data_IF_416428252549
#
_entry.id   IF_416428252549
#
_cell.length_a   1.000
_cell.length_b   1.000
_cell.length_c   1.000
_cell.angle_alpha   90.00
_cell.angle_beta   90.00
_cell.angle_gamma   90.00
#
_symmetry.space_group_name_H-M   'P 1'
#
loop_
_entity.id
_entity.type
_entity.pdbx_description
1 polymer ?
#
# COMPACT_ATOMS: atom_id res chain seq x y z
N UNK A 1 8.28 -4.50 -14.15
CA UNK A 1 8.50 -5.48 -13.24
C UNK A 1 8.25 -4.18 -11.86
N UNK A 2 6.99 -4.34 -11.60
CA UNK A 2 6.27 -3.77 -10.71
C UNK A 2 7.23 -3.90 -9.12
N UNK A 3 7.05 -3.06 -8.28
CA UNK A 3 7.72 -3.07 -7.02
C UNK A 3 6.36 -1.87 -5.99
N UNK A 4 5.54 -2.23 -6.27
CA UNK A 4 4.94 -1.28 -4.84
C UNK A 4 5.72 -1.80 -3.83
N UNK A 5 6.24 -0.76 -2.31
CA UNK A 5 6.31 -1.44 -1.93
C UNK A 5 5.79 -0.47 0.06
N UNK A 6 5.44 -2.18 0.32
CA UNK A 6 4.67 -1.54 1.95
C UNK A 6 5.69 -1.68 3.21
N UNK A 7 6.75 -2.12 2.73
CA UNK A 7 7.53 -2.02 3.80
C UNK A 7 9.44 -1.76 3.64
N UNK A 8 9.85 -0.70 3.79
CA UNK A 8 11.07 -0.17 3.62
C UNK A 8 12.01 -0.29 4.81
N UNK A 9 13.13 -1.11 5.48
CA UNK A 9 13.94 -1.43 6.03
C UNK A 9 15.08 -0.23 5.58
N UNK A 10 14.98 0.95 6.59
CA UNK A 10 16.32 1.91 6.77
C UNK A 10 17.47 1.88 7.53
N UNK A 11 18.63 2.32 7.67
CA UNK A 11 19.28 3.17 8.66
C UNK A 11 19.47 4.53 8.59
N UNK A 12 19.13 4.52 10.21
CA UNK A 12 19.30 5.99 10.29
C UNK A 12 20.32 6.66 11.16
N UNK A 13 21.19 7.05 11.38
CA UNK A 13 22.18 8.13 12.04
C UNK A 13 22.09 8.94 12.18
N UNK A 14 22.00 9.47 13.73
CA UNK A 14 22.03 11.01 14.19
C UNK A 14 23.60 11.71 13.74
N UNK A 15 23.87 12.86 13.72
CA UNK A 15 25.02 13.52 13.76
C UNK A 15 25.95 12.95 14.81
N UNK A 16 26.97 13.21 14.66
CA UNK A 16 28.50 13.40 16.33
C UNK A 16 28.14 14.89 16.53
N UNK A 17 28.39 14.41 17.79
CA UNK A 17 28.67 15.89 18.12
C UNK A 17 30.31 16.50 17.95
N UNK A 18 30.21 18.13 17.96
CA UNK A 18 31.36 18.75 17.79
C UNK A 18 32.28 18.51 19.06
N UNK A 19 33.53 18.61 18.68
CA UNK A 19 34.54 18.40 19.49
C UNK A 19 34.80 19.89 20.52
N UNK A 20 34.95 19.72 21.70
CA UNK A 20 34.73 21.02 22.75
C UNK A 20 36.36 21.39 22.78
N UNK A 21 36.53 22.80 22.96
CA UNK A 21 38.14 23.68 23.14
C UNK A 21 38.31 23.73 24.77
N UNK A 22 39.05 22.90 25.42
CA UNK A 22 39.13 22.91 26.93
C UNK A 22 39.73 23.56 27.86
N UNK A 23 40.70 24.15 26.91
CA UNK A 23 41.84 25.03 27.21
C UNK A 23 40.81 26.90 27.50
N UNK A 24 39.87 27.09 26.41
CA UNK A 24 39.32 28.33 26.68
C UNK A 24 37.43 28.17 27.12
N UNK A 25 37.10 26.87 27.29
CA UNK A 25 35.85 26.82 27.80
C UNK A 25 35.06 26.13 26.25
N UNK A 26 35.53 26.31 25.56
CA UNK A 26 34.64 25.74 23.88
C UNK A 26 33.82 24.94 23.61
N UNK A 27 32.67 25.40 23.54
CA UNK A 27 31.74 24.10 23.44
C UNK A 27 31.04 23.70 22.03
N UNK A 28 31.46 22.25 21.85
CA UNK A 28 31.25 21.93 20.39
C UNK A 28 29.71 21.50 20.13
N UNK A 29 29.64 21.83 18.57
CA UNK A 29 27.97 22.20 18.66
C UNK A 29 27.52 20.60 18.56
N UNK A 30 26.40 20.64 18.62
CA UNK A 30 25.15 19.43 18.76
C UNK A 30 25.43 18.64 17.50
N UNK A 31 24.94 17.34 17.20
CA UNK A 31 24.84 16.86 15.79
C UNK A 31 23.70 17.01 15.46
N UNK A 32 23.57 17.26 14.09
CA UNK A 32 21.62 16.75 13.30
C UNK A 32 21.44 15.91 13.94
N UNK A 33 19.91 15.84 14.11
CA UNK A 33 18.59 14.72 14.23
C UNK A 33 18.33 14.54 12.57
N UNK A 34 17.84 12.85 12.92
CA UNK A 34 17.28 12.29 11.71
C UNK A 34 15.81 12.38 11.98
N UNK A 35 14.71 13.25 11.15
CA UNK A 35 13.29 13.28 11.51
C UNK A 35 12.54 12.76 9.66
N UNK A 36 11.67 12.07 10.35
CA UNK A 36 10.52 11.49 9.28
C UNK A 36 9.63 12.18 9.14
N UNK A 37 9.01 13.15 8.17
CA UNK A 37 8.31 13.76 8.27
C UNK A 37 6.90 13.24 6.93
N UNK A 38 5.86 13.48 7.23
CA UNK A 38 4.86 12.79 6.48
C UNK A 38 4.31 14.05 5.45
N UNK A 39 4.02 13.22 4.02
CA UNK A 39 3.84 13.91 3.45
C UNK A 39 3.07 13.46 2.20
N UNK A 40 1.74 14.12 1.55
CA UNK A 40 0.89 13.20 0.55
C UNK A 40 1.50 12.29 -0.54
N UNK A 41 2.38 13.43 -1.48
CA UNK A 41 2.82 13.08 -2.98
C UNK A 41 3.61 11.78 -2.48
N UNK A 42 4.40 11.32 -1.45
CA UNK A 42 5.64 10.23 -1.51
C UNK A 42 5.15 9.24 -0.97
N UNK A 43 5.59 8.23 -1.77
CA UNK A 43 5.86 6.88 -1.53
C UNK A 43 6.75 6.08 -1.69
N UNK A 44 7.06 4.66 -0.61
CA UNK A 44 8.02 4.59 0.20
C UNK A 44 9.04 3.71 -1.69
N UNK A 45 8.71 3.28 -2.34
CA UNK A 45 9.25 3.12 -3.68
C UNK A 45 10.25 4.13 -4.05
N UNK A 46 9.64 5.75 -4.08
CA UNK A 46 10.61 6.38 -4.65
C UNK A 46 11.26 6.93 -3.26
N UNK A 47 11.30 6.53 -2.29
CA UNK A 47 12.54 6.92 -1.38
C UNK A 47 13.13 5.57 -1.89
N UNK A 48 13.26 4.38 -1.81
CA UNK A 48 13.96 3.33 -2.09
C UNK A 48 14.63 3.75 -3.45
N UNK A 49 14.19 4.39 -4.21
CA UNK A 49 14.61 4.40 -5.73
C UNK A 49 15.70 5.65 -5.64
N UNK A 50 15.19 6.85 -4.92
CA UNK A 50 16.07 8.24 -4.48
C UNK A 50 17.42 7.79 -3.70
N UNK A 51 17.27 6.86 -2.73
CA UNK A 51 18.06 6.59 -1.93
C UNK A 51 18.25 4.88 -1.72
N UNK A 52 19.24 4.48 -2.86
CA UNK A 52 19.52 2.98 -3.15
C UNK A 52 20.27 2.37 -1.51
N UNK A 53 21.08 3.28 -1.00
CA UNK A 53 21.68 2.83 0.03
C UNK A 53 20.88 2.71 1.30
N UNK A 54 19.47 3.04 1.54
CA UNK A 54 18.93 3.42 2.22
C UNK A 54 19.48 3.64 3.99
N UNK A 55 20.11 4.53 3.46
CA UNK A 55 20.44 5.43 5.03
C UNK A 55 20.94 6.86 4.68
N UNK A 56 19.92 6.56 6.14
CA UNK A 56 19.80 8.55 6.58
C UNK A 56 20.70 9.08 7.69
N UNK A 57 21.90 9.61 7.45
CA UNK A 57 23.06 10.40 7.96
C UNK A 57 22.50 12.22 8.48
N UNK A 58 22.28 12.62 9.60
CA UNK A 58 22.24 13.82 9.78
C UNK A 58 24.00 14.65 9.90
N UNK A 59 23.79 15.93 9.63
CA UNK A 59 25.41 16.19 9.81
C UNK A 59 26.00 16.51 10.92
N UNK A 60 27.02 16.38 10.84
CA UNK A 60 27.88 16.42 12.72
C UNK A 60 27.75 17.98 13.00
N UNK A 61 27.91 17.99 14.08
CA UNK A 61 28.39 19.28 14.69
C UNK A 61 29.59 20.16 14.54
N UNK A 62 29.80 21.13 14.92
CA UNK A 62 30.87 21.49 14.81
C UNK A 62 31.99 21.75 15.71
N UNK A 63 33.38 21.58 15.28
CA UNK A 63 34.12 21.89 16.29
C UNK A 63 33.86 22.95 17.32
N UNK A 64 34.33 23.68 18.21
CA UNK A 64 34.78 24.51 18.48
C UNK A 64 36.66 24.90 18.70
N UNK A 65 36.50 26.25 18.31
CA UNK A 65 37.70 26.69 18.16
C UNK A 65 38.18 27.82 18.20
N UNK A 66 39.65 28.18 18.85
CA UNK A 66 40.22 29.62 19.45
C UNK A 66 39.46 31.38 18.94
N UNK A 67 39.30 30.75 17.54
CA UNK A 67 38.00 32.07 16.87
C UNK A 67 36.70 31.37 17.15
N UNK A 68 36.10 30.73 17.42
CA UNK A 68 34.47 30.56 17.78
C UNK A 68 34.68 29.40 18.72
N UNK A 69 34.15 29.49 19.78
CA UNK A 69 34.20 29.15 21.56
C UNK A 69 32.54 28.61 21.08
N UNK A 70 31.56 28.78 20.32
CA UNK A 70 30.75 27.60 20.46
C UNK A 70 30.51 27.23 19.01
N UNK A 71 30.19 25.77 18.74
CA UNK A 71 30.42 25.22 17.80
C UNK A 71 28.58 25.50 17.06
N UNK A 72 28.53 25.37 15.81
CA UNK A 72 27.36 25.12 14.92
C UNK A 72 26.60 23.65 15.17
N UNK A 73 25.09 23.98 15.40
CA UNK A 73 24.39 22.60 15.04
C UNK A 73 24.69 22.13 14.13
N UNK A 74 24.94 20.51 14.09
CA UNK A 74 24.78 19.97 12.34
C UNK A 74 23.52 19.79 12.28
N UNK A 75 23.52 20.14 10.59
CA UNK A 75 22.22 20.63 9.69
C UNK A 75 21.47 18.95 10.36
N UNK A 76 19.87 19.22 10.68
CA UNK A 76 19.46 18.02 10.88
C UNK A 76 19.26 17.50 9.36
N UNK A 77 18.65 15.82 9.02
CA UNK A 77 18.43 14.95 7.63
C UNK A 77 16.74 14.88 8.19
N UNK A 78 15.73 15.73 7.30
CA UNK A 78 14.12 14.94 6.78
C UNK A 78 14.02 14.25 6.00
N UNK A 79 13.72 13.24 6.00
CA UNK A 79 13.39 12.48 4.81
C UNK A 79 11.39 12.38 5.09
N UNK A 80 11.69 12.39 4.13
CA UNK A 80 9.75 12.50 3.62
C UNK A 80 9.42 11.12 3.28
N UNK A 81 8.12 10.82 3.86
CA UNK A 81 7.51 9.75 4.11
C UNK A 81 6.47 9.98 3.51
N UNK A 82 5.24 8.85 3.21
CA UNK A 82 3.99 8.51 2.85
C UNK A 82 3.45 9.41 4.11
N UNK A 83 2.06 8.85 4.18
CA UNK A 83 1.40 9.06 5.07
C UNK A 83 0.50 7.78 5.60
N UNK A 84 0.30 7.42 6.86
CA UNK A 84 0.01 6.27 7.40
C UNK A 84 0.99 5.72 7.50
N UNK A 85 2.12 6.15 8.24
CA UNK A 85 3.51 5.06 8.31
C UNK A 85 3.41 4.99 9.69
N UNK A 86 3.96 3.37 10.45
CA UNK A 86 4.11 2.58 11.57
C UNK A 86 5.25 2.86 11.24
N UNK A 87 6.21 3.38 12.14
CA UNK A 87 7.91 3.42 12.14
C UNK A 87 7.89 2.16 13.43
N UNK A 88 8.49 0.82 12.62
CA UNK A 88 8.58 -0.19 13.60
C UNK A 88 10.25 -0.63 13.62
N UNK A 89 10.70 -1.20 15.29
CA UNK A 89 12.10 -1.60 15.82
C UNK A 89 12.53 -2.29 14.83
N UNK A 90 13.67 -2.95 15.13
CA UNK A 90 14.05 -4.27 14.19
C UNK A 90 13.57 -5.81 14.99
N UNK A 91 12.48 -5.64 16.36
CA UNK A 91 12.50 -6.19 16.99
C UNK A 91 10.65 -6.10 16.58
N UNK A 92 10.29 -5.26 15.62
CA UNK A 92 9.09 -5.33 15.41
C UNK A 92 8.26 -4.66 15.88
N UNK A 93 8.67 -4.02 17.30
CA UNK A 93 8.18 -2.61 18.09
C UNK A 93 7.59 -2.04 17.61
N UNK A 94 6.45 -1.30 17.48
CA UNK A 94 5.93 -0.11 17.17
C UNK A 94 6.38 0.93 17.87
N UNK A 95 7.19 2.16 17.31
CA UNK A 95 7.79 3.44 17.98
C UNK A 95 7.35 4.23 18.02
N UNK A 96 6.77 4.43 16.46
CA UNK A 96 6.57 5.68 16.12
C UNK A 96 5.09 5.23 14.49
N UNK A 97 3.85 6.35 15.27
CA UNK A 97 3.08 6.61 13.69
C UNK A 97 3.61 8.30 13.30
N UNK A 98 2.71 8.08 11.72
CA UNK A 98 3.04 9.00 10.91
C UNK A 98 1.49 9.32 10.34
N UNK A 99 0.41 9.80 10.61
CA UNK A 99 -1.07 10.13 10.47
C UNK A 99 -1.35 10.51 9.47
N UNK A 100 -1.04 12.57 9.76
CA UNK A 100 -1.60 13.45 9.21
C UNK A 100 -0.30 14.07 7.97
N UNK A 101 -0.65 15.56 7.29
CA UNK A 101 0.48 15.65 6.43
C UNK A 101 1.15 16.74 7.47
N UNK A 102 2.92 16.55 7.38
CA UNK A 102 3.39 17.51 8.26
C UNK A 102 3.64 16.87 9.44
N UNK A 103 3.20 16.03 9.69
CA UNK A 103 3.36 15.28 11.16
C UNK A 103 5.02 14.68 11.05
N UNK A 104 6.05 14.90 12.27
CA UNK A 104 7.14 14.57 12.38
C UNK A 104 7.43 13.92 13.58
N UNK A 105 8.62 12.87 13.09
CA UNK A 105 9.15 11.98 14.17
C UNK A 105 10.26 11.83 14.21
N UNK A 106 11.13 11.75 15.40
CA UNK A 106 12.45 11.34 15.59
C UNK A 106 13.22 10.42 15.54
N UNK A 107 13.40 9.79 14.48
CA UNK A 107 13.93 9.03 14.05
C UNK A 107 15.39 8.33 14.52
N UNK A 108 16.35 9.50 14.56
CA UNK A 108 17.20 9.08 15.29
C UNK A 108 18.03 10.52 16.27
N UNK A 109 18.27 10.59 17.58
CA UNK A 109 18.80 11.78 17.80
C UNK A 109 20.34 12.00 17.52
N UNK A 110 20.36 13.43 17.20
CA UNK A 110 22.58 14.01 17.14
C UNK A 110 22.65 13.67 18.50
N UNK A 111 23.81 13.67 18.75
CA UNK A 111 24.71 13.66 19.74
C UNK A 111 25.04 14.70 20.13
N UNK A 112 25.33 14.72 21.62
CA UNK A 112 25.56 15.70 22.50
C UNK A 112 27.04 16.64 21.73
N UNK A 113 27.79 17.68 21.87
CA UNK A 113 28.72 18.52 21.59
C UNK A 113 29.56 18.07 22.44
N UNK A 114 31.02 18.63 22.62
CA UNK A 114 31.86 18.09 23.40
C UNK A 114 31.89 19.57 24.43
N UNK A 115 30.91 19.17 25.77
CA UNK A 115 30.77 20.98 26.98
C UNK A 115 31.35 20.19 28.04
N UNK A 116 31.42 21.18 29.36
CA UNK A 116 32.38 20.97 30.34
C UNK A 116 31.56 19.56 31.03
N UNK A 117 30.56 19.47 31.09
CA UNK A 117 29.88 18.07 30.91
C UNK A 117 30.29 16.91 30.79
N UNK A 118 31.06 17.05 29.25
CA UNK A 118 31.33 16.18 28.34
C UNK A 118 32.81 15.93 28.25
N UNK A 119 33.16 16.51 29.76
CA UNK A 119 34.65 16.84 29.53
C UNK A 119 34.94 17.31 27.64
N UNK A 120 34.45 17.80 27.46
CA UNK A 120 34.81 18.71 26.02
C UNK A 120 35.04 17.63 25.04
N UNK A 121 34.58 16.25 24.79
CA UNK A 121 34.24 15.11 24.01
C UNK A 121 32.95 15.25 23.44
N UNK A 122 32.87 14.88 22.28
CA UNK A 122 31.99 14.87 21.55
C UNK A 122 31.13 13.22 21.80
N UNK A 123 29.86 13.11 21.85
CA UNK A 123 29.01 11.88 22.10
C UNK A 123 28.58 11.53 20.52
N UNK A 124 28.88 10.44 20.29
CA UNK A 124 28.24 9.33 18.96
C UNK A 124 26.34 9.69 18.78
N UNK A 125 26.10 10.12 17.57
CA UNK A 125 24.55 10.65 17.48
C UNK A 125 24.35 9.00 18.03
N UNK A 126 22.95 8.88 18.33
CA UNK A 126 21.68 7.53 17.96
C UNK A 126 21.92 7.07 16.59
N UNK A 127 22.25 5.34 16.39
CA UNK A 127 22.44 4.66 15.74
C UNK A 127 20.89 3.79 15.63
N UNK A 128 20.52 3.59 14.75
CA UNK A 128 19.10 2.24 14.62
C UNK A 128 18.64 1.94 13.27
N UNK A 129 18.34 0.64 13.11
CA UNK A 129 17.59 0.15 11.91
C UNK A 129 16.23 0.38 12.13
N UNK A 130 15.02 1.03 11.44
CA UNK A 130 13.90 0.64 11.09
C UNK A 130 13.27 0.17 10.63
N UNK A 131 12.16 0.01 10.38
CA UNK A 131 10.95 -0.48 9.42
C UNK A 131 10.21 0.29 9.00
N UNK A 132 10.33 1.08 8.36
CA UNK A 132 8.47 2.14 8.41
C UNK A 132 7.73 0.98 6.78
N UNK A 133 6.62 0.81 7.56
CA UNK A 133 5.10 -0.11 7.51
C UNK A 133 4.20 0.85 7.27
N UNK A 134 4.41 0.91 5.78
CA UNK A 134 3.07 1.52 5.31
C UNK A 134 1.26 0.87 5.88
N UNK A 135 0.75 1.48 6.06
CA UNK A 135 -0.96 1.08 6.75
C UNK A 135 -1.45 0.65 5.70
N UNK A 136 -1.57 -0.51 5.22
CA UNK A 136 -2.86 -1.08 4.51
C UNK A 136 -4.47 -0.57 5.11
N UNK A 137 -5.16 -0.33 4.16
CA UNK A 137 -6.18 -0.16 4.28
C UNK A 137 -7.33 -1.62 4.57
N UNK A 138 -6.99 -2.53 3.66
CA UNK A 138 -7.39 -3.91 3.92
C UNK A 138 -6.47 -4.78 3.68
N UNK A 139 -7.12 -5.54 3.72
CA UNK A 139 -6.14 -7.10 2.42
C UNK A 139 -6.65 -7.28 1.33
N UNK A 140 -8.08 -7.31 1.35
CA UNK A 140 -8.95 -7.51 -0.18
C UNK A 140 -9.51 -6.03 -0.28
N UNK A 141 -9.60 -5.85 -1.64
CA UNK A 141 -10.26 -4.43 -2.22
C UNK A 141 -10.82 -4.70 -2.90
N UNK A 142 -12.65 -4.96 -2.63
CA UNK A 142 -13.67 -4.40 -3.48
C UNK A 142 -13.68 -3.84 -4.63
N UNK A 143 -13.59 -4.19 -5.77
CA UNK A 143 -13.16 -3.55 -7.25
C UNK A 143 -14.69 -3.69 -8.14
N UNK A 144 -15.32 -2.78 -8.66
CA UNK A 144 -16.44 -2.90 -9.15
C UNK A 144 -17.53 -1.80 -9.50
N UNK A 145 -18.13 -2.10 -10.71
CA UNK A 145 -19.39 -0.60 -11.01
C UNK A 145 -20.14 -0.43 -9.94
N UNK A 146 -20.93 0.82 -9.77
CA UNK A 146 -22.08 0.76 -8.98
C UNK A 146 -22.87 -0.42 -9.10
N UNK A 147 -23.69 -1.01 -8.31
CA UNK A 147 -24.81 -2.08 -8.51
C UNK A 147 -24.62 -3.45 -8.72
N UNK A 148 -23.35 -3.32 -8.70
CA UNK A 148 -22.63 -5.03 -8.96
C UNK A 148 -22.52 -5.70 -7.94
N UNK A 149 -23.36 -5.37 -6.89
CA UNK A 149 -23.55 -5.62 -5.07
C UNK A 149 -22.06 -6.25 -4.40
N UNK A 150 -20.95 -5.16 -4.56
CA UNK A 150 -20.13 -5.35 -3.50
C UNK A 150 -20.61 -5.11 -1.83
N UNK A 151 -21.30 -3.84 -2.02
CA UNK A 151 -21.45 -3.81 -0.16
C UNK A 151 -22.49 -4.39 0.38
N UNK A 152 -23.22 -5.18 -0.76
CA UNK A 152 -24.07 -6.59 -0.12
C UNK A 152 -23.11 -7.46 -0.15
N UNK A 153 -22.05 -8.00 -0.86
CA UNK A 153 -21.16 -8.83 -1.17
C UNK A 153 -20.45 -8.70 0.75
N UNK A 154 -19.98 -7.57 0.80
CA UNK A 154 -19.54 -6.94 2.19
C UNK A 154 -19.79 -7.57 3.02
N UNK A 155 -21.21 -7.17 3.29
CA UNK A 155 -22.11 -7.61 4.62
C UNK A 155 -22.44 -8.88 5.10
N UNK A 156 -22.57 -9.59 3.55
CA UNK A 156 -22.47 -10.80 3.77
C UNK A 156 -21.12 -11.40 4.11
N UNK A 157 -20.13 -11.24 4.00
CA UNK A 157 -18.52 -12.31 4.32
C UNK A 157 -18.10 -11.65 5.48
N UNK A 158 -18.65 -10.39 5.60
CA UNK A 158 -18.29 -9.99 6.70
C UNK A 158 -18.84 -10.44 8.32
N UNK A 159 -18.19 -10.84 9.17
CA UNK A 159 -18.22 -11.37 10.94
C UNK A 159 -19.27 -10.39 11.49
N UNK A 160 -18.60 -9.09 11.34
CA UNK A 160 -19.49 -8.09 12.03
C UNK A 160 -19.83 -6.88 11.06
N UNK A 161 -20.98 -6.24 11.71
CA UNK A 161 -21.49 -5.10 10.69
C UNK A 161 -20.55 -4.51 10.01
N UNK A 162 -20.29 -4.45 8.70
CA UNK A 162 -19.15 -3.13 7.84
C UNK A 162 -18.99 -1.66 9.09
N UNK A 163 -18.10 -1.62 9.09
CA UNK A 163 -17.45 -0.21 9.92
C UNK A 163 -16.89 0.82 8.73
N UNK A 164 -17.45 2.15 8.99
CA UNK A 164 -17.14 3.60 7.98
C UNK A 164 -15.79 3.59 8.97
N UNK A 165 -14.66 3.58 7.74
CA UNK A 165 -13.30 3.52 8.34
C UNK A 165 -12.57 5.47 8.09
N UNK A 166 -12.05 5.95 9.25
CA UNK A 166 -12.03 7.13 9.33
C UNK A 166 -10.40 7.19 9.20
N UNK A 167 -9.95 7.08 7.97
CA UNK A 167 -8.38 7.33 8.51
C UNK A 167 -8.04 8.54 7.95
N UNK A 168 -7.25 9.17 8.68
CA UNK A 168 -6.62 10.32 8.52
C UNK A 168 -6.09 10.48 6.59
N UNK A 169 -5.85 9.61 6.06
CA UNK A 169 -5.33 10.09 4.47
C UNK A 169 -6.34 10.14 3.18
N UNK A 170 -7.74 9.27 3.99
CA UNK A 170 -8.77 8.66 3.01
C UNK A 170 -9.69 10.03 3.12
N UNK A 171 -10.36 10.51 1.34
CA UNK A 171 -11.25 11.54 1.20
C UNK A 171 -12.40 10.94 1.02
N UNK A 172 -12.18 9.94 1.05
CA UNK A 172 -13.71 8.96 0.73
C UNK A 172 -13.81 7.76 1.83
N UNK A 173 -14.33 7.69 2.59
CA UNK A 173 -14.35 6.68 3.77
C UNK A 173 -14.94 5.51 3.37
N UNK A 174 -13.84 4.63 3.14
CA UNK A 174 -14.17 3.18 2.91
C UNK A 174 -14.89 2.48 3.82
N UNK A 175 -15.60 1.31 3.46
CA UNK A 175 -16.71 0.27 4.49
C UNK A 175 -15.53 -0.78 4.39
N UNK A 176 -15.44 -1.09 5.73
CA UNK A 176 -14.21 -2.30 6.31
C UNK A 176 -15.16 -3.26 6.46
N UNK A 177 -15.07 -4.36 6.04
CA UNK A 177 -15.48 -5.74 6.52
C UNK A 177 -14.53 -6.37 7.05
N UNK A 178 -14.77 -7.61 8.15
CA UNK A 178 -13.78 -8.57 8.20
C UNK A 178 -13.87 -10.08 8.29
N UNK A 179 -13.60 -10.55 7.75
CA UNK A 179 -14.05 -12.06 7.41
C UNK A 179 -13.13 -12.59 8.53
N UNK A 180 -13.80 -13.80 9.27
CA UNK A 180 -13.20 -14.43 10.38
C UNK A 180 -13.07 -15.85 9.67
N UNK A 181 -11.85 -17.03 10.09
CA UNK A 181 -11.94 -17.93 9.81
C UNK A 181 -11.41 -18.85 11.10
N UNK A 182 -12.09 -20.21 10.51
CA UNK A 182 -11.94 -21.20 11.89
C UNK A 182 -11.20 -21.50 12.38
N UNK A 183 -9.49 -20.94 11.78
CA UNK A 183 -8.70 -20.96 12.82
C UNK A 183 -8.43 -19.54 13.58
N UNK A 184 -9.32 -18.72 13.48
CA UNK A 184 -9.01 -17.41 14.37
C UNK A 184 -8.32 -16.45 13.16
N UNK A 185 -8.14 -16.41 11.99
CA UNK A 185 -7.58 -15.34 11.38
C UNK A 185 -8.37 -14.47 10.91
N UNK A 186 -8.11 -13.40 10.48
CA UNK A 186 -8.84 -12.59 10.27
C UNK A 186 -8.14 -11.96 9.26
N UNK A 187 -9.14 -11.87 8.04
CA UNK A 187 -9.00 -11.05 6.88
C UNK A 187 -9.61 -9.54 6.62
N UNK A 188 -9.48 -8.30 6.48
CA UNK A 188 -9.89 -7.43 6.35
C UNK A 188 -10.17 -7.35 4.65
N UNK A 189 -11.71 -7.25 4.96
CA UNK A 189 -11.93 -6.16 3.33
C UNK A 189 -12.28 -5.12 3.31
N UNK A 190 -11.62 -4.03 2.00
CA UNK A 190 -12.35 -2.92 1.60
C UNK A 190 -13.55 -2.75 0.68
N UNK A 191 -14.64 -2.52 1.00
CA UNK A 191 -16.11 -2.10 -0.51
C UNK A 191 -14.88 -0.65 -0.51
N UNK A 192 -14.36 -0.56 -1.77
CA UNK A 192 -13.68 0.62 -2.33
C UNK A 192 -14.91 1.56 -3.06
N UNK A 193 -15.51 2.51 -2.90
CA UNK A 193 -16.77 3.30 -3.63
C UNK A 193 -16.19 3.23 -4.80
N UNK A 194 -17.19 2.46 -5.74
CA UNK A 194 -17.21 2.24 -7.10
C UNK A 194 -16.19 2.73 -7.60
N UNK A 195 -15.31 2.56 -8.60
CA UNK A 195 -14.89 2.91 -10.23
C UNK A 195 -16.00 3.14 -10.98
N UNK A 196 -16.23 4.63 -11.01
CA UNK A 196 -16.78 5.41 -11.75
C UNK A 196 -16.34 4.87 -12.97
N UNK A 197 -17.27 5.16 -14.11
CA UNK A 197 -16.63 5.17 -15.44
C UNK A 197 -16.14 6.80 -15.77
N UNK A 198 -15.23 6.81 -16.25
CA UNK A 198 -14.61 7.59 -16.23
C UNK A 198 -13.25 8.27 -14.59
N UNK A 199 -13.35 7.55 -13.96
CA UNK A 199 -12.64 7.79 -12.41
C UNK A 199 -10.99 8.49 -13.10
N UNK A 200 -10.40 7.69 -14.10
CA UNK A 200 -9.20 8.47 -14.29
C UNK A 200 -9.50 10.01 -15.17
N UNK A 201 -10.45 10.07 -15.86
CA UNK A 201 -10.66 11.58 -16.06
C UNK A 201 -11.02 12.47 -15.42
N UNK A 202 -11.48 12.21 -14.14
CA UNK A 202 -12.21 13.38 -12.81
C UNK A 202 -10.97 13.17 -12.36
N UNK A 203 -10.22 14.88 -12.50
CA UNK A 203 -9.08 15.20 -12.31
C UNK A 203 -9.22 15.80 -10.01
N UNK A 204 -9.25 14.95 -9.70
CA UNK A 204 -9.76 14.91 -8.26
C UNK A 204 -9.93 14.03 -7.49
N UNK A 205 -11.22 12.91 -7.48
CA UNK A 205 -11.74 12.02 -6.56
C UNK A 205 -11.35 10.66 -7.19
N UNK A 206 -11.44 10.44 -8.20
CA UNK A 206 -10.83 8.91 -8.71
C UNK A 206 -9.60 8.83 -8.79
N UNK A 207 -8.69 9.63 -8.79
CA UNK A 207 -6.78 9.50 -7.68
C UNK A 207 -6.99 9.70 -6.77
N UNK A 208 -7.91 10.02 -5.69
CA UNK A 208 -7.40 9.91 -4.62
C UNK A 208 -8.37 8.18 -3.90
N UNK A 209 -9.17 8.06 -4.73
CA UNK A 209 -9.68 6.97 -4.73
C UNK A 209 -8.89 5.42 -4.67
N UNK A 210 -8.37 5.50 -6.31
CA UNK A 210 -7.38 4.31 -6.38
C UNK A 210 -5.99 4.49 -5.96
N UNK A 211 -5.63 5.82 -4.77
CA UNK A 211 -5.22 5.46 -3.98
C UNK A 211 -5.04 4.48 -2.60
N UNK A 212 -6.61 4.60 -2.86
CA UNK A 212 -7.20 3.00 -1.80
C UNK A 212 -6.74 1.94 -2.45
N UNK A 213 -7.27 1.60 -3.30
CA UNK A 213 -6.84 0.64 -4.34
C UNK A 213 -5.19 -0.14 -4.02
N UNK A 214 -4.37 0.79 -4.91
CA UNK A 214 -3.15 0.79 -4.22
C UNK A 214 -2.24 0.16 -2.55
N UNK A 215 -3.76 0.17 -1.58
CA UNK A 215 -3.05 -0.23 -0.32
C UNK A 215 -4.17 -1.30 0.00
N UNK A 216 -4.12 -2.27 -0.65
CA UNK A 216 -4.96 -3.39 -0.53
C UNK A 216 -3.53 -4.72 -0.84
N UNK A 217 -3.85 -5.59 -0.24
CA UNK A 217 -2.71 -6.59 -0.96
C UNK A 217 -3.60 -7.49 -2.48
N UNK A 218 -4.69 -7.34 -2.02
CA UNK A 218 -5.51 -8.23 -3.09
C UNK A 218 -6.50 -7.46 -3.98
N UNK A 219 -7.29 -7.91 -4.96
CA UNK A 219 -8.08 -7.41 -5.76
C UNK A 219 -9.14 -8.68 -6.05
N UNK A 220 -10.26 -8.29 -5.15
CA UNK A 220 -11.73 -8.69 -5.70
C UNK A 220 -12.60 -7.80 -7.00
N UNK A 221 -12.45 -7.96 -7.69
CA UNK A 221 -13.59 -7.79 -8.66
C UNK A 221 -14.96 -8.57 -8.92
N UNK A 222 -15.47 -7.66 -8.79
CA UNK A 222 -17.55 -8.14 -7.96
C UNK A 222 -17.94 -6.93 -9.55
N UNK A 223 -18.84 -8.52 -10.71
CA UNK A 223 -19.23 -7.91 -11.80
C UNK A 223 -20.49 -8.58 -11.67
N UNK A 224 -21.62 -8.04 -12.30
CA UNK A 224 -22.90 -8.60 -12.44
C UNK A 224 -23.17 -9.69 -13.83
N UNK A 225 -23.49 -10.89 -13.54
CA UNK A 225 -23.56 -11.63 -14.70
C UNK A 225 -24.91 -11.07 -15.54
N UNK A 226 -25.65 -10.85 -15.41
CA UNK A 226 -26.51 -9.73 -16.02
C UNK A 226 -26.00 -8.68 -17.03
N UNK A 227 -24.78 -8.02 -16.56
CA UNK A 227 -24.53 -6.59 -17.60
C UNK A 227 -24.75 -5.82 -16.41
N UNK A 228 -24.36 -4.76 -16.49
CA UNK A 228 -24.33 -3.19 -16.17
C UNK A 228 -24.69 -2.41 -17.15
N UNK A 229 -25.96 -1.56 -16.77
CA UNK A 229 -26.09 0.46 -17.37
C UNK A 229 -26.01 0.83 -16.17
N UNK A 230 -25.11 1.72 -16.72
CA UNK A 230 -25.23 3.28 -15.64
C UNK A 230 -26.42 4.11 -15.77
N UNK A 231 -27.01 4.65 -16.51
CA UNK A 231 -27.84 5.11 -16.93
C UNK A 231 -28.44 4.70 -18.33
N UNK A 232 -30.13 5.01 -18.68
CA UNK A 232 -31.00 4.95 -19.36
C UNK A 232 -30.43 5.67 -20.52
N UNK A 233 -29.32 6.36 -20.43
CA UNK A 233 -29.04 7.10 -21.99
C UNK A 233 -26.73 6.71 -22.20
N UNK A 234 -26.77 5.14 -21.35
CA UNK A 234 -25.43 5.22 -21.50
C UNK A 234 -26.05 3.22 -22.28
N UNK A 235 -25.15 3.16 -22.94
CA UNK A 235 -24.92 1.15 -23.95
C UNK A 235 -25.12 0.50 -22.47
N UNK A 236 -26.11 -0.62 -22.75
CA UNK A 236 -25.93 -1.61 -21.92
C UNK A 236 -24.57 -2.65 -21.85
N UNK A 237 -23.70 -3.23 -21.14
CA UNK A 237 -22.44 -3.67 -21.21
C UNK A 237 -22.73 -4.93 -21.17
N UNK A 238 -22.15 -5.95 -21.30
CA UNK A 238 -21.80 -7.25 -21.23
C UNK A 238 -21.36 -7.84 -19.94
N UNK A 239 -20.99 -8.54 -19.31
CA UNK A 239 -20.29 -9.12 -17.87
C UNK A 239 -18.39 -9.23 -18.51
N UNK A 240 -18.91 -9.57 -19.63
CA UNK A 240 -17.19 -9.26 -20.30
C UNK A 240 -16.56 -8.19 -20.52
N UNK A 241 -17.65 -6.91 -21.10
CA UNK A 241 -17.20 -5.97 -21.49
C UNK A 241 -16.99 -4.82 -19.99
N UNK A 242 -17.71 -5.75 -19.26
CA UNK A 242 -17.60 -4.85 -18.05
C UNK A 242 -16.36 -5.21 -17.07
N UNK A 243 -15.92 -7.01 -17.36
CA UNK A 243 -14.29 -7.00 -17.04
C UNK A 243 -13.28 -5.96 -17.41
N UNK A 244 -13.53 -5.85 -18.94
CA UNK A 244 -12.57 -5.22 -19.73
C UNK A 244 -12.60 -4.01 -19.41
N UNK A 245 -13.84 -3.29 -19.07
CA UNK A 245 -13.34 -1.84 -19.07
C UNK A 245 -12.76 -1.45 -17.36
N UNK A 246 -13.51 -2.57 -16.60
CA UNK A 246 -12.64 -1.41 -15.01
C UNK A 246 -10.83 -2.30 -15.12
N UNK A 247 -10.42 -3.50 -16.06
CA UNK A 247 -9.03 -3.49 -16.29
C UNK A 247 -8.66 -2.45 -16.74
N UNK A 248 -8.85 -2.06 -17.90
CA UNK A 248 -8.62 -0.87 -18.63
C UNK A 248 -8.45 0.40 -17.84
N UNK A 249 -9.74 0.34 -16.65
CA UNK A 249 -9.65 2.06 -15.91
C UNK A 249 -8.70 1.63 -14.66
N UNK A 250 -7.89 0.58 -14.79
CA UNK A 250 -7.14 0.07 -13.40
C UNK A 250 -5.90 0.39 -14.13
N UNK A 251 -5.55 -0.17 -15.38
CA UNK A 251 -4.57 0.07 -16.06
C UNK A 251 -4.38 1.66 -16.31
N UNK A 252 -5.49 2.34 -16.84
CA UNK A 252 -5.23 4.11 -17.46
C UNK A 252 -4.51 4.72 -15.95
N UNK A 253 -5.55 4.24 -14.79
CA UNK A 253 -4.43 4.71 -13.67
C UNK A 253 -3.18 4.69 -13.38
N UNK A 254 -2.86 3.46 -13.34
CA UNK A 254 -1.59 2.37 -12.66
C UNK A 254 -1.45 1.43 -12.93
N UNK A 255 -0.49 0.77 -14.63
CA UNK A 255 -0.06 -0.74 -14.66
C UNK A 255 -0.01 -1.65 -13.84
N UNK A 256 0.78 -0.90 -12.69
CA UNK A 256 1.71 -1.75 -10.97
C UNK A 256 -0.14 -2.29 -10.62
N UNK A 257 -0.81 -1.97 -10.66
CA UNK A 257 -2.24 -2.81 -10.05
C UNK A 257 -2.70 -3.75 -10.90
N UNK A 258 -2.42 -3.93 -11.94
CA UNK A 258 -2.53 -5.05 -13.03
C UNK A 258 -1.43 -6.63 -12.56
N UNK A 259 -0.60 -6.09 -11.51
CA UNK A 259 0.35 -6.86 -11.16
C UNK A 259 -0.06 -7.23 -9.97
N UNK A 260 -0.99 -7.14 -9.35
CA UNK A 260 -1.77 -7.47 -7.76
C UNK A 260 -2.46 -8.61 -8.71
N UNK A 261 -2.24 -9.48 -7.15
CA UNK A 261 -3.32 -10.74 -7.47
C UNK A 261 -5.15 -10.52 -7.36
N UNK A 262 -5.44 -10.50 -8.39
CA UNK A 262 -6.80 -10.58 -8.66
C UNK A 262 -7.88 -11.39 -8.70
N UNK A 263 -8.99 -11.62 -8.30
CA UNK A 263 -10.11 -12.80 -7.82
C UNK A 263 -10.95 -12.28 -8.65
N UNK A 264 -12.15 -12.64 -9.68
CA UNK A 264 -13.04 -13.08 -9.98
C UNK A 264 -14.29 -12.94 -9.32
N UNK A 265 -14.98 -12.39 -8.63
CA UNK A 265 -16.54 -12.64 -8.66
C UNK A 265 -17.52 -12.39 -9.74
N UNK A 266 -18.41 -13.28 -9.84
CA UNK A 266 -19.42 -13.16 -10.57
C UNK A 266 -20.66 -13.25 -9.97
N UNK A 267 -21.69 -12.01 -9.72
CA UNK A 267 -22.68 -11.61 -8.71
C UNK A 267 -23.99 -11.94 -9.00
N UNK A 268 -24.86 -12.37 -8.62
CA UNK A 268 -26.32 -12.64 -8.78
C UNK A 268 -26.83 -13.78 -9.71
N UNK A 269 -26.53 -15.13 -9.79
CA UNK A 269 -26.17 -16.07 -10.48
C UNK A 269 -27.57 -16.55 -9.78
N UNK A 270 -28.46 -16.04 -9.18
CA UNK A 270 -29.56 -16.31 -8.65
C UNK A 270 -31.11 -15.91 -9.81
N UNK A 271 -30.21 -15.78 -11.16
CA UNK A 271 -31.50 -15.38 -11.86
C UNK A 271 -31.13 -16.23 -13.11
N UNK A 272 -32.25 -16.16 -13.81
CA UNK A 272 -32.93 -17.44 -14.97
C UNK A 272 -32.32 -18.16 -15.81
N UNK A 273 -31.55 -16.86 -16.21
CA UNK A 273 -30.49 -17.39 -17.19
C UNK A 273 -29.18 -16.71 -16.94
N UNK A 274 -28.66 -17.14 -15.53
CA UNK A 274 -27.17 -16.65 -14.94
C UNK A 274 -26.63 -17.89 -15.39
N UNK A 275 -26.58 -19.08 -15.64
CA UNK A 275 -26.08 -20.47 -15.82
C UNK A 275 -25.68 -20.35 -17.29
N UNK A 276 -26.17 -20.08 -18.16
CA UNK A 276 -25.98 -19.70 -19.83
C UNK A 276 -24.96 -18.33 -20.13
N UNK A 277 -25.60 -17.22 -19.68
CA UNK A 277 -24.28 -16.07 -19.37
C UNK A 277 -22.81 -16.51 -19.20
N UNK A 278 -23.29 -17.37 -17.95
CA UNK A 278 -21.66 -17.87 -17.10
C UNK A 278 -20.84 -18.54 -18.32
N UNK A 279 -21.33 -19.51 -18.80
CA UNK A 279 -20.98 -20.70 -19.45
C UNK A 279 -20.18 -19.77 -21.12
N UNK A 280 -20.94 -18.61 -21.23
CA UNK A 280 -20.58 -17.47 -22.59
C UNK A 280 -19.38 -16.89 -21.68
N UNK A 281 -19.45 -16.47 -21.00
CA UNK A 281 -18.39 -15.77 -20.18
C UNK A 281 -17.07 -16.25 -19.93
N UNK A 282 -17.35 -17.43 -19.66
CA UNK A 282 -16.23 -18.14 -19.34
C UNK A 282 -15.09 -18.74 -20.68
N UNK A 283 -15.88 -19.08 -21.52
CA UNK A 283 -15.44 -18.91 -23.03
C UNK A 283 -14.85 -17.64 -23.56
N UNK A 284 -15.37 -16.59 -23.19
CA UNK A 284 -15.11 -15.07 -23.90
C UNK A 284 -13.57 -14.85 -22.88
N UNK A 285 -13.98 -15.49 -21.67
CA UNK A 285 -12.36 -15.17 -20.67
C UNK A 285 -11.45 -15.95 -21.01
N UNK A 286 -11.34 -16.98 -21.44
CA UNK A 286 -10.26 -18.09 -21.85
C UNK A 286 -9.75 -17.74 -23.42
N UNK A 287 -10.67 -16.63 -24.21
CA UNK A 287 -10.21 -16.22 -25.39
C UNK A 287 -10.69 -15.27 -25.73
N UNK A 288 -9.90 -14.20 -25.07
CA UNK A 288 -10.25 -12.65 -25.19
C UNK A 288 -10.20 -11.75 -26.29
N UNK A 289 -8.99 -12.35 -27.10
CA UNK A 289 -8.46 -12.20 -28.34
C UNK A 289 -9.37 -11.89 -29.55
N UNK A 290 -10.56 -13.25 -29.59
CA UNK A 290 -11.61 -13.67 -30.38
C UNK A 290 -12.77 -12.69 -30.26
N UNK A 291 -12.75 -11.90 -28.98
CA UNK A 291 -13.48 -10.80 -29.21
C UNK A 291 -13.46 -9.64 -28.93
N UNK A 292 -12.17 -9.14 -28.83
CA UNK A 292 -11.54 -7.34 -28.84
C UNK A 292 -12.38 -6.81 -29.86
N UNK A 293 -11.93 -7.57 -31.40
CA UNK A 293 -12.55 -7.05 -32.70
C UNK A 293 -13.92 -6.55 -32.73
N UNK A 294 -14.93 -6.83 -31.48
CA UNK A 294 -16.28 -6.39 -31.61
C UNK A 294 -16.36 -5.36 -30.43
N UNK A 295 -14.87 -4.60 -29.87
CA UNK A 295 -15.35 -3.94 -28.52
C UNK A 295 -14.46 -2.55 -28.93
N UNK A 296 -14.78 -1.36 -28.83
CA UNK A 296 -14.27 0.12 -29.34
C UNK A 296 -12.87 0.03 -28.50
N UNK A 297 -12.21 0.48 -29.43
CA UNK A 297 -10.70 0.44 -29.02
C UNK A 297 -9.98 1.08 -28.04
N UNK A 298 -10.79 2.36 -27.15
CA UNK A 298 -11.02 2.58 -25.89
C UNK A 298 -11.01 1.76 -24.56
N UNK A 299 -11.77 0.66 -25.09
CA UNK A 299 -12.19 -0.15 -23.83
C UNK A 299 -11.27 -1.59 -23.72
N UNK A 300 -10.22 -1.53 -24.75
CA UNK A 300 -9.32 -2.41 -24.76
C UNK A 300 -7.86 -2.37 -23.99
N UNK A 301 -8.23 -2.98 -22.89
CA UNK A 301 -6.63 -2.81 -22.17
C UNK A 301 -5.59 -3.03 -22.64
N UNK A 302 -4.18 -2.59 -22.57
CA UNK A 302 -3.30 -2.99 -23.16
C UNK A 302 -2.51 -4.11 -22.81
N UNK A 303 -2.84 -4.17 -21.42
CA UNK A 303 -2.23 -5.46 -20.70
C UNK A 303 -3.58 -6.77 -20.20
N UNK A 304 -3.33 -7.70 -20.00
CA UNK A 304 -4.70 -8.53 -19.28
C UNK A 304 -4.55 -8.88 -18.13
N UNK A 305 -5.55 -8.29 -17.04
CA UNK A 305 -5.35 -8.77 -15.75
C UNK A 305 -5.44 -10.29 -15.65
N UNK A 306 -4.49 -11.12 -15.35
CA UNK A 306 -4.71 -12.33 -15.26
C UNK A 306 -5.59 -12.62 -13.55
N UNK A 307 -6.69 -13.25 -13.58
CA UNK A 307 -7.18 -13.92 -12.21
C UNK A 307 -7.24 -14.74 -11.91
N UNK A 308 -6.77 -15.41 -10.45
CA UNK A 308 -6.21 -16.74 -10.40
C UNK A 308 -7.03 -17.47 -9.98
N UNK A 309 -8.60 -17.02 -9.85
CA UNK A 309 -9.79 -17.80 -10.10
C UNK A 309 -10.71 -16.99 -10.10
N UNK A 310 -11.98 -17.93 -11.08
CA UNK A 310 -13.49 -17.61 -11.54
C UNK A 310 -14.30 -17.79 -10.19
N UNK A 311 -15.26 -17.67 -9.56
CA UNK A 311 -16.08 -17.79 -8.47
C UNK A 311 -17.66 -17.12 -9.09
N UNK A 312 -18.18 -18.19 -9.19
CA UNK A 312 -19.84 -17.80 -9.43
C UNK A 312 -20.66 -17.93 -7.83
N UNK A 313 -21.51 -16.46 -7.25
CA UNK A 313 -21.75 -16.42 -6.44
C UNK A 313 -23.19 -15.41 -6.15
N UNK A 314 -23.85 -16.19 -5.44
CA UNK A 314 -25.39 -14.97 -5.22
C UNK A 314 -25.29 -14.36 -3.88
N UNK A 315 -25.21 -13.25 -3.64
CA UNK A 315 -25.05 -12.57 -2.70
C UNK A 315 -26.53 -12.83 -1.69
N UNK A 316 -27.81 -13.37 -2.74
CA UNK A 316 -28.87 -12.91 -2.20
C UNK A 316 -29.21 -14.42 -1.51
N UNK A 317 -28.84 -15.72 -2.65
CA UNK A 317 -28.88 -16.94 -1.71
C UNK A 317 -27.82 -17.53 -0.88
N UNK A 318 -26.84 -16.65 -0.56
CA UNK A 318 -25.35 -17.00 -0.39
C UNK A 318 -24.60 -18.45 -0.68
N UNK A 319 -25.05 -19.00 -2.36
CA UNK A 319 -24.52 -19.68 -3.05
C UNK A 319 -23.29 -18.90 -3.22
N UNK A 320 -22.09 -20.18 -3.05
CA UNK A 320 -20.27 -19.42 -3.92
C UNK A 320 -20.00 -18.92 -2.79
N UNK A 321 -20.71 -18.22 -1.26
CA UNK A 321 -19.66 -17.29 -0.75
C UNK A 321 -19.05 -18.12 0.05
N UNK A 322 -18.63 -19.11 0.64
CA UNK A 322 -18.38 -20.14 1.61
C UNK A 322 -16.66 -20.16 0.59
N UNK A 323 -16.78 -20.79 -0.52
CA UNK A 323 -16.01 -21.14 -1.73
C UNK A 323 -15.02 -19.82 -1.66
N UNK A 324 -15.73 -18.69 -2.17
CA UNK A 324 -15.24 -17.21 -2.27
C UNK A 324 -13.72 -17.40 -0.92
N UNK A 325 -14.49 -17.40 0.45
CA UNK A 325 -13.71 -17.11 2.03
C UNK A 325 -12.60 -17.59 1.34
N UNK A 326 -12.44 -18.79 1.03
CA UNK A 326 -11.77 -19.82 0.88
C UNK A 326 -10.67 -19.38 -0.03
N UNK A 327 -10.85 -18.98 -1.36
CA UNK A 327 -10.01 -18.87 -1.83
C UNK A 327 -9.29 -17.63 -1.69
N UNK A 328 -10.07 -15.97 -1.31
CA UNK A 328 -9.39 -15.32 -0.87
C UNK A 328 -8.33 -15.51 0.01
N UNK A 329 -8.36 -16.42 1.02
CA UNK A 329 -7.70 -16.98 1.72
C UNK A 329 -6.52 -17.29 1.21
N UNK A 330 -6.56 -18.66 0.56
CA UNK A 330 -5.35 -19.32 -0.26
C UNK A 330 -4.47 -18.24 -0.77
N UNK A 331 -5.15 -17.44 -1.84
CA UNK A 331 -4.42 -16.59 -2.72
C UNK A 331 -3.86 -15.63 -1.86
N UNK A 332 -3.83 -14.77 -0.23
CA UNK A 332 -3.17 -14.41 0.20
C UNK A 332 -2.65 -15.16 1.32
N UNK A 333 -2.02 -16.21 1.51
CA UNK A 333 -1.15 -17.45 2.15
C UNK A 333 -0.36 -17.67 1.48
N UNK A 334 -0.44 -18.31 -0.47
CA UNK A 334 0.31 -18.33 -0.99
C UNK A 334 1.06 -16.70 -1.64
N UNK A 335 0.67 -15.77 -1.18
CA UNK A 335 1.88 -14.41 -1.62
C UNK A 335 2.63 -14.32 -0.50
N UNK A 336 2.10 -14.37 0.33
CA UNK A 336 3.00 -14.40 1.84
C UNK A 336 4.45 -15.68 1.72
N UNK A 337 3.63 -16.44 1.69
CA UNK A 337 4.77 -17.76 1.35
C UNK A 337 5.84 -16.99 0.41
N UNK A 338 5.48 -16.60 -1.02
CA UNK A 338 6.40 -16.50 -1.88
C UNK A 338 7.22 -15.29 -1.74
N UNK A 339 6.38 -14.27 -0.41
CA UNK A 339 7.46 -12.87 -0.37
C UNK A 339 8.19 -13.20 1.08
N UNK A 340 7.90 -14.46 1.64
CA UNK A 340 9.14 -15.52 2.70
C UNK A 340 10.30 -16.01 2.22
N UNK A 341 9.88 -16.60 1.06
CA UNK A 341 10.83 -17.54 0.00
C UNK A 341 11.82 -16.25 -0.10
N UNK A 342 11.39 -14.79 -1.36
CA UNK A 342 12.09 -14.97 -1.77
C UNK A 342 13.15 -13.67 -0.80
N UNK A 343 12.42 -13.67 0.49
CA UNK A 343 13.08 -12.46 1.63
C UNK A 343 14.32 -13.59 1.88
N UNK A 344 13.95 -14.83 2.41
CA UNK A 344 14.89 -16.19 2.75
C UNK A 344 15.81 -16.04 2.09
N UNK A 345 15.60 -16.17 0.28
CA UNK A 345 16.70 -15.95 -0.39
C UNK A 345 17.70 -15.09 -0.75
N UNK A 346 16.95 -13.73 -0.33
CA UNK A 346 17.82 -12.62 -1.02
C UNK A 346 18.71 -12.36 0.69
N UNK A 347 18.10 -12.84 1.51
CA UNK A 347 19.10 -12.96 3.05
C UNK A 347 20.31 -13.93 3.19
N UNK A 348 20.03 -15.19 2.56
CA UNK A 348 21.33 -16.18 2.01
C UNK A 348 22.10 -15.72 1.30
N UNK A 349 22.23 -15.22 -0.19
CA UNK A 349 22.80 -14.57 -1.09
C UNK A 349 23.34 -13.11 -0.23
N UNK A 350 22.75 -12.37 0.58
CA UNK A 350 23.88 -11.21 1.52
C UNK A 350 24.83 -12.10 2.27
N UNK A 351 24.48 -13.62 3.23
CA UNK A 351 25.25 -13.91 3.80
C UNK A 351 26.57 -14.18 3.13
N UNK A 352 26.33 -15.52 2.29
CA UNK A 352 27.53 -15.61 1.24
C UNK A 352 27.81 -14.54 0.29
N UNK A 353 28.08 -13.72 -0.16
CA UNK A 353 28.53 -12.28 -0.50
C UNK A 353 29.80 -11.88 0.71
N UNK A 354 28.76 -12.04 2.30
CA UNK A 354 30.01 -11.49 3.08
C UNK A 354 31.26 -12.14 3.90
N UNK A 355 30.99 -13.45 2.92
CA UNK A 355 32.62 -14.47 3.06
C UNK A 355 32.98 -14.27 2.25
#
# INVERSE_FOLDING_TARGET
YGNFIDSLRVYVRGGTGGMGYPRLGGEGGRGGDVWFVAQERTTLKSIKDRYPQKRFVAGTGANSSVKALKGEKGKDCEVHVPLGISVLCDDGKQIGELNAAGDRFLAARGGLGGSLVTNFLPCKGQRQIVRLDLKLIADVGLVGFPNAGKSSLLSKISHAKPEIANYAFTTVQPELGKIMYTDYKQISVADLPGLIEGAHANKGMGHKFLKHVERTKQLLLVVDISGFQLSIKTEFRTAFETVLLLTKELELYKEELLTKPALLAINKMDLPCAKDNLDELMKQLQNPHDFLHLLQEEMIPANTLEFKDVIPISTYTGEGIEELKARIRKCIDEEAEQENEEYRKKKLLLLQASE
#
